data_IF_826595638648
#
_entry.id   IF_826595638648
#
_cell.length_a   1.000
_cell.length_b   1.000
_cell.length_c   1.000
_cell.angle_alpha   90.00
_cell.angle_beta   90.00
_cell.angle_gamma   90.00
#
_symmetry.space_group_name_H-M   'P 1'
#
loop_
_entity.id
_entity.type
_entity.pdbx_description
1 polymer ?
#
# COMPACT_ATOMS: atom_id res chain seq x y z
N UNK A 1 -2.38 -12.77 10.03
CA UNK A 1 -2.36 -11.81 8.79
C UNK A 1 -3.56 -11.08 9.22
N UNK A 2 -2.78 -9.57 9.89
CA UNK A 2 -3.52 -8.63 10.32
C UNK A 2 -4.40 -7.53 9.56
N UNK A 3 -5.71 -7.33 9.96
CA UNK A 3 -6.55 -6.67 8.71
C UNK A 3 -6.85 -5.21 9.22
N UNK A 4 -6.85 -3.96 9.10
CA UNK A 4 -7.15 -2.74 9.78
C UNK A 4 -7.62 -1.78 8.77
N UNK A 5 -9.22 -1.68 8.83
CA UNK A 5 -9.68 -0.28 8.42
C UNK A 5 -9.94 0.43 9.21
N UNK A 6 -8.86 1.74 8.57
CA UNK A 6 -8.79 3.50 8.94
C UNK A 6 -9.42 4.46 8.18
N UNK A 7 -9.56 5.41 8.92
CA UNK A 7 -9.93 6.73 8.05
C UNK A 7 -9.49 6.98 7.06
N UNK A 8 -9.75 7.95 5.87
CA UNK A 8 -8.52 8.43 4.77
C UNK A 8 -7.81 9.03 5.16
N UNK A 9 -6.21 8.65 5.15
CA UNK A 9 -5.50 10.03 5.17
C UNK A 9 -5.70 11.13 4.51
N UNK A 10 -5.01 12.56 4.66
CA UNK A 10 -5.03 13.56 4.53
C UNK A 10 -3.43 13.54 3.05
N UNK A 11 -3.75 14.17 2.24
CA UNK A 11 -2.49 14.02 1.72
C UNK A 11 -1.51 14.91 1.96
N UNK A 12 -0.01 14.25 1.95
CA UNK A 12 1.20 14.99 2.05
C UNK A 12 1.17 16.41 2.65
N UNK A 13 0.46 17.40 1.47
CA UNK A 13 0.67 18.60 1.48
C UNK A 13 -0.28 19.44 3.16
N UNK A 14 -1.29 18.19 3.15
CA UNK A 14 -1.48 18.91 4.73
C UNK A 14 -1.01 17.55 5.44
N UNK A 15 -0.54 16.83 5.30
CA UNK A 15 0.45 15.56 6.62
C UNK A 15 1.55 16.86 7.36
N UNK A 16 2.71 17.20 6.35
CA UNK A 16 3.50 17.94 6.59
C UNK A 16 3.37 19.11 6.42
N UNK A 17 4.30 20.18 6.99
CA UNK A 17 4.72 21.63 7.00
C UNK A 17 6.05 21.19 7.37
N UNK A 18 6.37 22.29 6.87
CA UNK A 18 7.96 23.14 6.65
C UNK A 18 7.81 24.79 7.41
N UNK A 19 8.92 24.42 8.29
CA UNK A 19 9.35 25.43 8.91
C UNK A 19 11.34 26.54 8.52
N UNK A 20 11.03 26.69 7.54
CA UNK A 20 12.50 26.92 7.35
C UNK A 20 13.07 25.35 6.80
N UNK A 21 13.99 24.72 7.02
CA UNK A 21 14.58 23.60 6.89
C UNK A 21 14.00 22.28 7.46
N UNK A 22 13.45 22.59 8.50
CA UNK A 22 12.61 21.54 9.27
C UNK A 22 11.63 21.18 8.73
N UNK A 23 11.11 19.52 8.40
CA UNK A 23 9.84 19.48 7.68
C UNK A 23 9.31 18.82 9.62
N UNK A 24 7.91 19.42 9.85
CA UNK A 24 7.14 19.09 10.85
C UNK A 24 5.85 18.51 10.65
N UNK A 25 5.13 17.15 11.27
CA UNK A 25 3.79 16.78 10.87
C UNK A 25 2.98 18.34 11.48
N UNK A 26 1.95 18.42 10.66
CA UNK A 26 0.54 19.67 10.79
C UNK A 26 0.05 18.82 11.85
N UNK A 27 -1.36 20.03 12.05
CA UNK A 27 -2.14 19.61 13.25
C UNK A 27 -3.20 18.78 12.61
N UNK A 28 -3.43 18.75 11.62
CA UNK A 28 -3.73 17.59 10.70
C UNK A 28 -3.63 16.39 10.75
N UNK A 29 -2.21 16.35 10.61
CA UNK A 29 -1.40 15.31 10.45
C UNK A 29 -1.45 14.53 12.00
N UNK A 30 -1.20 15.00 12.66
CA UNK A 30 -1.36 14.51 14.64
C UNK A 30 -2.33 14.18 14.77
N UNK A 31 -3.57 14.99 14.04
CA UNK A 31 -5.42 14.58 14.55
C UNK A 31 -5.44 13.15 13.73
N UNK A 32 -4.71 12.67 12.42
CA UNK A 32 -4.75 11.50 12.02
C UNK A 32 -4.36 10.85 12.57
N UNK A 33 -2.96 10.83 13.13
CA UNK A 33 -2.00 9.86 13.96
C UNK A 33 -2.79 9.34 15.26
N UNK A 34 -3.16 10.43 15.88
CA UNK A 34 -4.18 10.18 16.90
C UNK A 34 -5.31 9.37 16.89
N UNK A 35 -6.16 9.53 15.37
CA UNK A 35 -7.53 8.60 15.11
C UNK A 35 -7.08 7.22 15.12
N UNK A 36 -5.92 7.16 14.04
CA UNK A 36 -5.23 5.62 14.06
C UNK A 36 -5.05 5.36 15.38
N UNK A 37 -3.87 5.40 16.07
CA UNK A 37 -3.78 5.32 17.58
C UNK A 37 -4.64 4.55 18.42
N UNK A 38 -6.08 5.80 18.47
CA UNK A 38 -7.55 5.24 18.99
C UNK A 38 -7.94 4.08 18.45
N UNK A 39 -7.69 3.99 17.19
CA UNK A 39 -8.49 2.49 16.58
C UNK A 39 -7.56 1.47 16.82
N UNK A 40 -6.59 1.46 16.71
CA UNK A 40 -5.50 0.23 16.94
C UNK A 40 -5.50 -0.22 18.45
N UNK A 41 -5.06 1.11 19.40
CA UNK A 41 -5.19 0.78 20.96
C UNK A 41 -6.76 -0.39 21.33
N UNK A 42 -7.89 0.43 20.55
CA UNK A 42 -8.86 -0.49 20.87
C UNK A 42 -9.06 -1.40 20.24
N UNK A 43 -8.25 -2.23 19.65
CA UNK A 43 -7.94 -3.77 18.94
C UNK A 43 -7.12 -4.26 19.66
N UNK A 44 -6.30 -3.99 20.39
CA UNK A 44 -4.75 -4.64 21.37
C UNK A 44 -3.68 -5.28 20.16
N UNK A 45 -3.94 -4.18 19.06
CA UNK A 45 -2.25 -4.58 17.96
C UNK A 45 -0.92 -4.60 18.76
N UNK A 46 -0.68 -5.81 18.69
CA UNK A 46 1.07 -5.55 18.96
C UNK A 46 1.80 -5.35 18.04
N UNK A 47 2.94 -5.06 18.07
CA UNK A 47 3.90 -4.13 16.98
C UNK A 47 4.49 -5.97 16.58
N UNK A 48 4.28 -6.27 14.65
CA UNK A 48 4.56 -6.91 14.22
C UNK A 48 6.33 -7.14 13.96
N UNK A 49 7.23 -7.98 14.13
CA UNK A 49 8.44 -8.03 14.00
C UNK A 49 8.63 -8.82 12.19
N UNK A 50 10.21 -8.63 12.55
CA UNK A 50 10.43 -8.98 10.67
C UNK A 50 10.08 -8.79 9.53
N UNK A 51 10.50 -8.96 8.42
CA UNK A 51 10.16 -8.75 6.80
C UNK A 51 8.52 -9.23 6.96
N UNK A 52 7.60 -7.69 6.31
CA UNK A 52 6.34 -7.95 6.24
C UNK A 52 5.93 -7.90 4.77
N UNK A 53 4.69 -8.40 4.81
CA UNK A 53 4.11 -8.22 3.12
C UNK A 53 2.73 -6.73 3.55
N UNK A 54 2.89 -6.03 2.81
CA UNK A 54 1.50 -4.37 3.16
C UNK A 54 1.17 -4.46 1.66
N UNK A 55 -0.26 -4.63 2.27
CA UNK A 55 -1.53 -4.53 0.76
C UNK A 55 -2.56 -3.46 1.71
N UNK A 56 -2.45 -2.03 0.53
CA UNK A 56 -2.97 -1.30 0.88
C UNK A 56 -4.52 -0.76 -0.46
N UNK A 57 -5.51 -0.77 0.08
CA UNK A 57 -6.49 -0.71 -0.77
C UNK A 57 -7.09 0.78 -0.21
N UNK A 58 -7.36 1.80 -1.28
CA UNK A 58 -7.67 2.96 -0.77
C UNK A 58 -9.04 3.29 -1.72
N UNK A 59 -9.58 3.42 -0.22
CA UNK A 59 -11.51 4.10 -1.04
C UNK A 59 -11.80 5.72 -0.76
N UNK A 60 -11.12 6.49 -1.76
CA UNK A 60 -11.52 7.73 -1.67
C UNK A 60 -12.47 8.31 -1.32
N UNK A 61 -12.63 9.80 -0.65
CA UNK A 61 -13.65 10.09 -0.54
C UNK A 61 -14.68 11.14 -1.67
N UNK A 62 -13.61 11.17 -2.54
CA UNK A 62 -14.11 12.00 -3.81
C UNK A 62 -13.30 11.46 -5.07
N UNK A 63 -13.79 11.76 -6.20
CA UNK A 63 -13.08 11.29 -7.40
C UNK A 63 -12.14 11.99 -8.13
N UNK A 64 -11.29 12.80 -6.96
CA UNK A 64 -10.80 14.03 -7.60
C UNK A 64 -9.48 13.01 -7.94
N UNK A 65 -8.63 13.83 -9.01
CA UNK A 65 -7.46 12.83 -9.46
C UNK A 65 -6.09 12.71 -8.51
N UNK A 66 -5.59 12.01 -7.75
CA UNK A 66 -4.57 11.87 -6.89
C UNK A 66 -3.59 10.53 -6.49
N UNK A 67 -2.49 11.19 -6.25
CA UNK A 67 -1.61 9.80 -6.13
C UNK A 67 -1.62 8.86 -5.27
N UNK A 68 -1.80 7.71 -5.59
CA UNK A 68 -1.90 6.82 -4.38
C UNK A 68 -0.55 7.06 -3.15
N UNK A 69 0.47 7.06 -3.71
CA UNK A 69 1.49 6.76 -2.89
C UNK A 69 1.71 7.99 -2.22
N UNK A 70 1.21 9.20 -2.16
CA UNK A 70 0.88 10.44 -1.73
C UNK A 70 -0.39 9.74 0.13
N UNK A 71 -0.96 8.91 -0.43
CA UNK A 71 -1.88 8.53 0.72
C UNK A 71 -1.11 7.58 1.66
N UNK A 72 -0.39 6.56 0.99
CA UNK A 72 0.16 5.90 1.59
C UNK A 72 1.38 5.90 2.37
N UNK A 73 2.28 6.99 2.04
CA UNK A 73 3.12 8.04 2.96
C UNK A 73 2.59 8.44 4.53
N UNK A 74 1.36 8.89 4.23
CA UNK A 74 1.05 9.63 5.21
C UNK A 74 0.55 8.11 6.18
N UNK A 75 0.12 7.22 5.20
CA UNK A 75 -0.57 6.10 6.21
C UNK A 75 0.31 5.12 6.85
N UNK A 76 2.06 4.88 6.12
CA UNK A 76 2.32 4.23 6.59
C UNK A 76 3.15 5.13 8.10
N UNK A 77 3.24 6.09 8.13
CA UNK A 77 4.12 7.04 8.95
C UNK A 77 3.21 6.87 10.35
N UNK A 78 1.38 6.68 10.25
CA UNK A 78 0.78 6.72 11.28
C UNK A 78 0.76 5.03 11.79
N UNK A 79 0.91 4.33 10.94
CA UNK A 79 1.05 2.73 11.19
C UNK A 79 2.30 3.04 12.16
N UNK A 80 3.44 3.12 11.78
CA UNK A 80 4.35 2.98 12.41
C UNK A 80 4.43 3.95 14.14
N UNK A 81 4.00 4.77 14.16
CA UNK A 81 3.68 5.55 15.06
C UNK A 81 2.98 4.60 15.71
N UNK A 82 1.66 4.41 15.30
CA UNK A 82 0.91 3.51 16.24
C UNK A 82 1.39 2.02 17.01
N UNK A 83 2.43 1.69 16.54
CA UNK A 83 3.06 0.45 16.98
C UNK A 83 2.76 -0.75 15.89
N UNK A 84 1.94 -0.62 14.99
CA UNK A 84 1.89 -1.49 13.57
C UNK A 84 3.23 -2.87 13.56
N UNK A 85 4.06 -2.02 13.24
CA UNK A 85 5.61 -2.75 13.38
C UNK A 85 6.83 -1.48 13.40
N UNK A 86 7.70 -1.70 14.33
CA UNK A 86 8.98 -1.10 14.54
C UNK A 86 9.22 0.16 14.07
N UNK A 87 9.55 -0.48 12.45
CA UNK A 87 10.35 -0.05 11.65
C UNK A 87 9.82 0.03 10.10
N UNK A 88 9.19 1.05 9.36
CA UNK A 88 8.76 0.86 7.88
C UNK A 88 9.51 0.42 6.89
N UNK A 89 10.82 0.10 7.51
CA UNK A 89 11.84 -0.98 6.52
C UNK A 89 11.83 -2.47 6.90
N UNK A 90 10.81 -2.93 7.65
CA UNK A 90 10.37 -3.79 7.42
C UNK A 90 8.97 -4.28 6.81
N UNK A 91 8.65 -3.72 5.74
CA UNK A 91 7.56 -3.28 4.65
C UNK A 91 8.69 -4.15 3.74
N UNK A 92 9.01 -5.32 3.28
CA UNK A 92 9.69 -5.63 1.99
C UNK A 92 8.59 -5.76 0.85
N UNK A 93 7.53 -5.75 1.05
CA UNK A 93 6.75 -5.81 -0.15
C UNK A 93 5.23 -4.78 -0.01
N UNK A 94 5.36 -4.14 -1.34
CA UNK A 94 4.23 -3.18 -0.67
C UNK A 94 3.31 -3.31 -2.25
N UNK A 95 1.86 -3.51 -1.73
CA UNK A 95 1.30 -3.24 -2.79
C UNK A 95 -0.04 -2.18 -2.51
N UNK A 96 -0.40 -1.25 -3.55
CA UNK A 96 -1.38 -0.04 -3.49
C UNK A 96 -2.31 -0.41 -4.00
N UNK A 97 -3.49 -0.53 -3.95
CA UNK A 97 -4.68 -0.46 -5.11
C UNK A 97 -5.54 1.07 -4.73
N UNK A 98 -6.23 1.19 -5.61
CA UNK A 98 -7.38 2.32 -5.42
C UNK A 98 -8.44 2.14 -6.21
N UNK A 99 -9.56 2.06 -5.50
CA UNK A 99 -10.59 1.64 -5.84
C UNK A 99 -11.72 3.12 -5.75
N UNK A 100 -13.17 2.36 -6.40
CA UNK A 100 -14.05 3.58 -6.41
C UNK A 100 -13.90 4.48 -5.25
N UNK A 101 -14.57 5.34 -5.01
CA UNK A 101 -14.74 6.31 -3.84
C UNK A 101 -16.09 5.81 -3.22
N UNK A 102 -15.89 5.89 -1.85
CA UNK A 102 -16.90 6.39 -0.64
C UNK A 102 -17.32 6.91 0.07
N UNK A 103 -18.29 7.60 0.55
CA UNK A 103 -18.45 8.68 1.61
C UNK A 103 -18.03 8.86 2.81
N UNK A 104 -17.06 9.56 2.96
CA UNK A 104 -16.06 9.44 3.86
C UNK A 104 -14.68 9.01 3.69
N UNK A 105 -15.04 8.20 2.38
CA UNK A 105 -13.43 7.61 2.44
C UNK A 105 -13.36 6.82 3.62
N UNK A 106 -12.00 5.77 2.97
CA UNK A 106 -11.46 4.38 4.07
C UNK A 106 -10.39 3.79 3.47
N UNK A 107 -9.35 3.41 4.18
CA UNK A 107 -8.74 2.69 3.67
C UNK A 107 -8.41 1.29 4.29
N UNK A 108 -8.29 0.24 3.82
CA UNK A 108 -8.23 -0.95 4.17
C UNK A 108 -6.63 -1.74 4.26
N UNK A 109 -5.90 -1.93 5.08
CA UNK A 109 -4.91 -2.28 5.09
C UNK A 109 -4.58 -3.60 5.29
N UNK A 110 -3.54 -4.57 5.17
CA UNK A 110 -3.69 -5.74 5.31
C UNK A 110 -2.18 -6.15 5.36
N UNK A 111 -1.75 -6.81 6.56
CA UNK A 111 -0.42 -6.76 7.09
C UNK A 111 0.17 -8.21 7.51
N UNK A 112 1.29 -9.23 6.38
CA UNK A 112 0.95 -10.36 6.95
C UNK A 112 2.76 -10.77 6.91
N UNK A 113 3.20 -11.20 8.03
CA UNK A 113 4.64 -11.63 8.09
C UNK A 113 4.99 -12.29 6.77
N UNK A 114 6.32 -12.02 6.23
CA UNK A 114 6.90 -13.31 4.87
C UNK A 114 7.34 -14.10 5.44
N UNK A 115 6.81 -14.97 5.52
CA UNK A 115 7.53 -16.59 5.40
C UNK A 115 8.27 -16.57 4.37
N UNK A 116 10.10 -17.46 4.76
CA UNK A 116 10.59 -17.71 3.62
C UNK A 116 10.68 -18.09 2.54
N UNK A 117 9.17 -18.55 2.21
CA UNK A 117 8.69 -19.49 1.17
C UNK A 117 7.92 -18.68 0.22
N UNK A 118 7.79 -17.06 0.81
CA UNK A 118 6.94 -15.99 -0.27
C UNK A 118 8.52 -15.76 -1.24
N UNK A 119 9.73 -15.90 -1.14
CA UNK A 119 10.52 -15.50 -1.80
C UNK A 119 10.35 -16.44 -3.02
N UNK A 120 10.28 -17.69 -2.10
CA UNK A 120 9.85 -18.94 -3.65
C UNK A 120 9.00 -18.70 -4.59
N UNK A 121 7.35 -18.60 -3.67
CA UNK A 121 6.21 -17.67 -4.16
C UNK A 121 6.32 -16.23 -5.06
N UNK A 122 6.99 -15.74 -4.93
CA UNK A 122 7.50 -14.42 -5.90
C UNK A 122 8.45 -15.19 -6.94
N UNK A 123 9.26 -16.17 -6.77
CA UNK A 123 10.00 -16.45 -8.25
C UNK A 123 9.31 -17.39 -8.84
N UNK A 124 8.02 -18.66 -8.32
CA UNK A 124 7.28 -19.33 -8.97
C UNK A 124 6.16 -18.00 -9.86
N UNK A 125 5.73 -17.54 -9.38
CA UNK A 125 4.77 -15.92 -10.10
C UNK A 125 5.75 -15.54 -10.97
N UNK A 126 6.73 -15.19 -10.74
CA UNK A 126 7.26 -14.24 -11.86
C UNK A 126 7.88 -15.04 -13.23
N UNK A 127 8.24 -16.46 -12.77
CA UNK A 127 8.04 -17.44 -13.86
C UNK A 127 7.06 -17.51 -14.70
N UNK A 128 5.74 -17.42 -13.93
CA UNK A 128 4.59 -18.37 -14.35
C UNK A 128 4.05 -16.81 -15.43
N UNK A 129 4.58 -16.04 -15.44
CA UNK A 129 4.65 -14.44 -16.37
C UNK A 129 5.11 -14.25 -16.69
N UNK A 130 6.17 -15.12 -16.76
CA UNK A 130 7.30 -14.54 -17.81
C UNK A 130 7.04 -15.95 -18.92
N UNK A 131 6.58 -16.93 -18.87
CA UNK A 131 6.14 -18.39 -19.35
C UNK A 131 4.76 -18.00 -20.17
N UNK A 132 3.81 -17.65 -19.56
CA UNK A 132 2.60 -16.49 -20.29
C UNK A 132 3.05 -15.31 -21.81
N UNK A 133 4.58 -14.51 -20.79
CA UNK A 133 4.26 -13.57 -22.06
C UNK A 133 5.16 -14.41 -23.37
N UNK A 134 6.07 -15.35 -22.66
CA UNK A 134 7.23 -16.11 -24.15
C UNK A 134 6.03 -16.90 -24.74
N UNK A 135 5.25 -17.26 -24.81
CA UNK A 135 3.87 -18.43 -25.47
C UNK A 135 2.96 -17.02 -25.90
N UNK A 136 2.87 -16.10 -25.47
CA UNK A 136 1.98 -14.82 -26.36
C UNK A 136 2.58 -14.30 -27.68
N UNK A 137 3.99 -14.34 -27.33
CA UNK A 137 5.27 -13.84 -28.24
C UNK A 137 5.86 -14.96 -29.25
N UNK A 138 5.38 -15.97 -29.04
CA UNK A 138 5.86 -17.25 -29.74
C UNK A 138 4.60 -17.16 -30.90
N UNK A 139 3.26 -17.23 -30.05
CA UNK A 139 1.76 -17.12 -31.22
C UNK A 139 1.86 -15.82 -31.83
N UNK A 140 2.39 -15.23 -31.43
CA UNK A 140 2.02 -13.78 -32.73
C UNK A 140 3.09 -13.35 -33.55
N UNK A 141 4.39 -14.29 -33.32
CA UNK A 141 5.14 -14.61 -34.41
C UNK A 141 5.11 -15.31 -35.65
N UNK A 142 4.41 -16.67 -35.14
CA UNK A 142 3.60 -17.60 -36.09
C UNK A 142 2.63 -17.18 -37.02
N UNK A 143 2.03 -16.07 -36.69
CA UNK A 143 0.80 -15.15 -37.53
C UNK A 143 1.44 -14.39 -39.02
N UNK A 144 1.80 -15.83 -40.16
CA UNK A 144 2.27 -14.75 -41.20
C UNK A 144 1.20 -14.27 -41.90
N UNK A 145 1.27 -13.67 -42.28
CA UNK A 145 0.24 -12.37 -43.22
C UNK A 145 -0.42 -12.98 -44.04
N UNK A 146 -1.40 -13.03 -44.04
CA UNK A 146 -1.89 -13.67 -45.56
C UNK A 146 -1.91 -12.57 -46.55
N UNK A 147 -1.28 -12.20 -47.53
CA UNK A 147 -1.27 -11.37 -48.45
C UNK A 147 -2.45 -11.75 -49.28
N UNK A 148 -3.70 -10.81 -49.59
CA UNK A 148 -4.67 -10.77 -50.46
C UNK A 148 -4.92 -10.68 -51.55
N UNK A 149 -5.13 -11.24 -52.40
CA UNK A 149 -5.20 -11.83 -54.07
C UNK A 149 -5.80 -10.27 -54.85
#
# INVERSE_FOLDING_TARGET
MLTLELPFPPSLNHYYRHLGHVTLISRRGRAYREAVMALLAAQKIEPMSGPLDLAVELFPPDRRKRDADNFHKCLSDALQHAGVFHDDSQVVRLEISKHEPVKGGKVVVRIQERSTDGRLEDLKSARRYLSRVIEQIEGAVGATPTLPT
#
